data_IF_845975876548
#
_entry.id   IF_845975876548
#
_cell.length_a   1.000
_cell.length_b   1.000
_cell.length_c   1.000
_cell.angle_alpha   90.00
_cell.angle_beta   90.00
_cell.angle_gamma   90.00
#
_symmetry.space_group_name_H-M   'P 1'
#
loop_
_entity.id
_entity.type
_entity.pdbx_description
1 polymer ?
#
# COMPACT_ATOMS: atom_id res chain seq x y z
N UNK A 1 -14.44 18.27 7.10
CA UNK A 1 -13.50 17.91 5.44
C UNK A 1 -12.49 18.33 5.50
N UNK A 2 -11.46 17.50 5.55
CA UNK A 2 -10.18 17.90 5.02
C UNK A 2 -9.65 17.69 3.68
N UNK A 3 -9.09 18.97 3.33
CA UNK A 3 -9.12 19.56 2.05
C UNK A 3 -8.73 19.05 1.24
N UNK A 4 -9.29 18.80 0.23
CA UNK A 4 -8.55 18.37 -1.55
C UNK A 4 -7.07 19.17 -2.13
N UNK A 5 -7.25 20.52 -0.94
CA UNK A 5 -6.32 21.32 -1.60
C UNK A 5 -4.94 20.92 -0.76
N UNK A 6 -4.62 19.95 -0.57
CA UNK A 6 -3.63 19.56 -0.13
C UNK A 6 -2.32 18.59 -0.77
N UNK A 7 -3.37 17.62 -1.63
CA UNK A 7 -2.62 16.91 -2.73
C UNK A 7 -1.83 17.55 -3.74
N UNK A 8 -1.57 19.06 -3.74
CA UNK A 8 -0.65 19.52 -5.08
C UNK A 8 0.76 19.52 -4.83
N UNK A 9 1.24 18.56 -3.55
CA UNK A 9 2.92 19.10 -3.13
C UNK A 9 3.67 17.64 -3.24
N UNK A 10 2.71 16.42 -3.01
CA UNK A 10 3.76 15.25 -3.86
C UNK A 10 4.00 14.70 -5.41
N UNK A 11 4.46 15.63 -5.95
CA UNK A 11 4.47 15.54 -7.41
C UNK A 11 5.56 14.42 -7.86
N UNK A 12 6.61 13.96 -7.56
CA UNK A 12 7.82 13.08 -8.27
C UNK A 12 7.00 11.71 -7.67
N UNK A 13 7.07 11.30 -6.45
CA UNK A 13 7.45 10.06 -6.09
C UNK A 13 5.54 8.90 -6.50
N UNK A 14 4.64 10.28 -6.40
CA UNK A 14 3.35 9.83 -7.21
C UNK A 14 3.17 9.66 -8.48
N UNK A 15 4.35 10.59 -9.20
CA UNK A 15 4.28 10.05 -10.47
C UNK A 15 5.09 9.06 -10.87
N UNK A 16 6.32 8.53 -10.46
CA UNK A 16 6.76 7.51 -10.61
C UNK A 16 6.08 6.25 -10.33
N UNK A 17 5.38 6.10 -9.46
CA UNK A 17 4.10 4.97 -8.96
C UNK A 17 3.21 4.91 -10.13
N UNK A 18 2.35 6.11 -10.28
CA UNK A 18 1.80 5.85 -11.74
C UNK A 18 2.37 5.55 -12.71
N UNK A 19 2.87 5.40 -13.17
CA UNK A 19 4.23 5.13 -14.10
C UNK A 19 4.53 3.83 -13.90
N UNK A 20 4.64 3.03 -13.09
CA UNK A 20 5.59 2.01 -12.28
C UNK A 20 4.02 0.82 -12.53
N UNK A 21 3.01 1.12 -11.72
CA UNK A 21 1.82 0.55 -11.71
C UNK A 21 0.99 0.80 -13.37
N UNK A 22 1.06 1.23 -14.19
CA UNK A 22 0.41 1.77 -15.17
C UNK A 22 -1.06 2.27 -14.79
N UNK A 23 -1.00 3.09 -13.96
CA UNK A 23 -2.42 3.81 -13.06
C UNK A 23 -3.40 2.72 -12.94
N UNK A 24 -3.01 2.02 -12.34
CA UNK A 24 -3.51 1.08 -11.41
C UNK A 24 -3.46 0.58 -9.91
N UNK A 25 -4.38 0.81 -9.11
CA UNK A 25 -4.38 0.48 -7.92
C UNK A 25 -3.62 -1.28 -7.96
N UNK A 26 -2.78 -1.28 -6.86
CA UNK A 26 -2.04 -2.49 -6.95
C UNK A 26 -2.97 -3.56 -6.42
N UNK A 27 -3.91 -2.94 -5.51
CA UNK A 27 -4.92 -4.41 -4.55
C UNK A 27 -5.96 -4.79 -5.81
N UNK A 28 -6.80 -3.87 -6.35
CA UNK A 28 -7.79 -3.88 -6.74
C UNK A 28 -7.93 -3.60 -8.62
N UNK A 29 -7.38 -3.36 -8.96
CA UNK A 29 -6.52 -2.53 -10.35
C UNK A 29 -7.55 -1.72 -10.50
N UNK A 30 -8.32 -0.68 -9.84
CA UNK A 30 -8.67 0.52 -9.92
C UNK A 30 -7.74 1.43 -10.68
N UNK A 31 -8.70 1.93 -12.22
CA UNK A 31 -7.55 2.99 -13.04
C UNK A 31 -8.31 4.19 -12.44
N UNK A 32 -9.18 4.45 -11.79
CA UNK A 32 -9.63 5.58 -11.38
C UNK A 32 -8.56 6.59 -10.69
N UNK A 33 -7.81 7.53 -11.74
CA UNK A 33 -6.85 8.42 -11.34
C UNK A 33 -6.44 8.79 -10.10
N UNK A 34 -8.16 9.85 -9.76
CA UNK A 34 -8.35 10.90 -9.18
C UNK A 34 -8.48 10.15 -7.54
N UNK A 35 -8.83 8.61 -7.25
CA UNK A 35 -8.63 7.72 -6.39
C UNK A 35 -7.30 7.12 -6.18
N UNK A 36 -6.82 7.28 -6.74
CA UNK A 36 -5.11 6.57 -6.76
C UNK A 36 -4.16 7.52 -5.49
N UNK A 37 -3.53 6.81 -4.69
CA UNK A 37 -2.71 7.50 -3.71
C UNK A 37 -1.51 6.87 -3.29
N UNK A 38 0.11 7.33 -3.33
CA UNK A 38 1.04 6.66 -3.45
C UNK A 38 1.09 6.87 -1.52
N UNK A 39 1.46 5.27 -1.34
CA UNK A 39 1.27 5.41 0.06
C UNK A 39 2.86 4.56 0.07
N UNK A 40 3.64 5.27 1.06
CA UNK A 40 4.44 4.43 1.53
C UNK A 40 4.99 3.00 2.39
N UNK A 41 5.83 2.49 2.20
CA UNK A 41 5.23 0.84 3.07
C UNK A 41 6.01 1.27 4.21
N UNK A 42 6.81 1.60 4.29
CA UNK A 42 8.04 2.22 5.35
C UNK A 42 7.87 3.92 5.64
N UNK A 43 8.04 4.21 6.54
CA UNK A 43 7.68 5.71 6.70
C UNK A 43 9.05 6.82 6.12
N UNK A 44 7.97 7.81 6.30
CA UNK A 44 8.98 8.57 5.21
C UNK A 44 10.33 9.39 5.90
N UNK A 45 11.40 9.55 5.27
CA UNK A 45 12.26 9.78 6.61
C UNK A 45 13.25 11.16 5.34
N UNK A 46 12.60 11.63 4.78
CA UNK A 46 13.16 12.68 3.64
C UNK A 46 13.16 11.92 1.77
N UNK A 47 13.75 12.31 1.03
CA UNK A 47 13.83 12.53 0.15
C UNK A 47 14.32 11.15 -0.71
N UNK A 48 15.10 10.29 -0.21
CA UNK A 48 15.83 9.54 -0.14
C UNK A 48 15.34 8.15 0.55
N UNK A 49 13.73 8.05 0.56
CA UNK A 49 13.03 7.27 1.00
C UNK A 49 11.43 7.40 -0.21
N UNK A 50 11.46 8.88 -1.06
CA UNK A 50 10.55 8.02 -2.28
C UNK A 50 11.01 7.65 -3.32
N UNK A 51 10.87 6.47 -3.31
CA UNK A 51 11.82 5.51 -3.77
C UNK A 51 10.09 4.24 -3.82
N UNK A 52 10.51 4.05 -5.60
CA UNK A 52 9.37 3.25 -5.95
C UNK A 52 9.03 1.65 -5.39
N UNK A 53 11.00 1.68 -4.98
CA UNK A 53 10.76 0.08 -4.41
C UNK A 53 10.67 0.03 -2.57
N UNK A 54 10.11 1.05 -2.12
CA UNK A 54 9.13 1.43 -1.02
C UNK A 54 7.91 2.02 -0.72
N UNK A 55 7.06 1.71 -2.00
CA UNK A 55 5.87 2.42 -2.42
C UNK A 55 5.03 1.56 -3.27
N UNK A 56 3.37 1.50 -2.93
CA UNK A 56 1.98 1.19 -3.31
C UNK A 56 1.48 2.42 -3.90
N UNK A 57 0.90 1.75 -4.98
CA UNK A 57 -0.28 3.20 -5.85
C UNK A 57 -1.31 2.26 -5.28
N UNK A 58 -2.34 3.02 -4.04
CA UNK A 58 -3.62 2.45 -3.83
C UNK A 58 -4.67 3.50 -4.05
N UNK A 59 -5.69 2.67 -3.74
CA UNK A 59 -7.03 3.57 -3.71
C UNK A 59 -6.64 4.24 -2.38
N UNK A 60 -7.67 5.46 -2.44
CA UNK A 60 -7.18 6.29 -0.92
C UNK A 60 -7.61 5.27 0.21
N UNK A 61 -9.00 4.94 0.20
CA UNK A 61 -9.59 3.78 1.47
C UNK A 61 -8.79 2.83 1.65
N UNK A 62 -7.71 2.18 0.80
CA UNK A 62 -6.94 1.00 1.21
C UNK A 62 -5.63 1.81 2.11
N UNK A 63 -5.38 2.92 1.28
CA UNK A 63 -3.90 3.69 1.68
C UNK A 63 -4.56 3.88 3.36
N UNK A 64 -5.95 4.65 3.31
CA UNK A 64 -6.12 4.79 4.91
C UNK A 64 -6.00 3.64 5.72
N UNK A 65 -5.99 2.72 5.26
CA UNK A 65 -6.11 0.80 6.27
C UNK A 65 -4.66 0.34 6.24
N UNK A 66 -4.07 0.72 5.23
CA UNK A 66 -2.40 -0.04 5.13
C UNK A 66 -1.69 1.12 6.14
N UNK A 67 -2.26 2.79 6.18
CA UNK A 67 -1.31 3.43 7.17
C UNK A 67 -1.46 3.14 8.72
N UNK A 68 -3.24 2.91 8.92
CA UNK A 68 -3.55 2.42 10.08
C UNK A 68 -3.36 0.95 10.87
N UNK A 69 -1.99 0.45 9.75
CA UNK A 69 -1.57 -1.16 9.94
C UNK A 69 -3.11 -2.11 10.08
N UNK A 70 -4.06 -1.99 9.60
CA UNK A 70 -5.06 -2.72 9.17
C UNK A 70 -5.49 -3.55 7.90
N UNK A 71 -4.64 -3.23 7.29
CA UNK A 71 -3.74 -4.15 5.73
C UNK A 71 -2.65 -4.42 5.64
N UNK A 72 -2.16 -5.41 4.95
CA UNK A 72 -0.78 -5.55 4.74
C UNK A 72 -0.67 -6.80 3.81
N UNK A 73 0.28 -6.46 3.50
CA UNK A 73 1.37 -7.69 2.10
C UNK A 73 1.67 -9.09 2.63
N UNK A 74 1.30 -10.15 2.16
CA UNK A 74 2.10 -11.10 2.78
C UNK A 74 3.47 -11.59 2.00
N UNK A 75 4.46 -12.26 2.53
CA UNK A 75 5.70 -12.49 1.81
C UNK A 75 5.17 -13.09 -0.10
N UNK A 76 4.17 -14.01 -0.05
CA UNK A 76 3.75 -14.35 -1.15
C UNK A 76 3.21 -13.30 -2.27
N UNK A 77 3.39 -11.53 -1.70
CA UNK A 77 2.04 -11.37 -2.17
C UNK A 77 0.71 -11.00 -2.51
N UNK A 78 0.22 -11.38 -1.25
CA UNK A 78 -1.33 -11.62 -0.96
C UNK A 78 -1.74 -10.36 -0.24
N UNK A 79 -2.82 -9.99 -0.03
CA UNK A 79 -3.52 -9.05 0.87
C UNK A 79 -4.08 -10.02 2.32
N UNK A 80 -3.30 -9.39 3.72
CA UNK A 80 -3.99 -9.61 4.54
C UNK A 80 -4.50 -8.68 5.21
N UNK A 81 -5.48 -8.99 6.58
CA UNK A 81 -6.40 -8.26 6.84
C UNK A 81 -6.61 -8.60 8.64
N UNK A 82 -6.47 -6.91 9.14
CA UNK A 82 -6.73 -7.23 10.42
C UNK A 82 -8.22 -7.79 11.00
N UNK A 83 -8.49 -8.58 11.90
CA UNK A 83 -9.65 -9.17 12.28
C UNK A 83 -10.66 -8.38 12.14
N UNK A 84 -11.00 -7.03 12.14
CA UNK A 84 -11.72 -5.76 12.62
C UNK A 84 -11.91 -5.98 10.68
N UNK A 85 -11.53 -5.89 10.06
CA UNK A 85 -12.07 -6.07 8.70
C UNK A 85 -12.55 -7.46 8.62
N UNK A 86 -12.70 -8.17 8.94
CA UNK A 86 -13.27 -9.71 8.56
C UNK A 86 -14.51 -10.24 8.25
N UNK A 87 -14.91 -8.80 8.93
CA UNK A 87 -16.63 -8.91 8.91
C UNK A 87 -17.30 -7.58 8.10
N UNK A 88 -16.19 -6.98 7.16
CA UNK A 88 -16.71 -5.87 6.09
C UNK A 88 -16.91 -6.16 5.33
N UNK A 89 -17.26 -5.46 4.09
CA UNK A 89 -17.05 -5.67 2.88
C UNK A 89 -15.62 -5.51 2.52
N UNK A 90 -14.50 -5.15 3.16
CA UNK A 90 -13.14 -5.27 2.89
C UNK A 90 -12.80 -6.84 2.69
N UNK A 91 -13.23 -7.81 3.53
CA UNK A 91 -13.21 -9.67 3.63
C UNK A 91 -13.00 -10.04 1.83
N UNK A 92 -13.34 -9.35 1.24
CA UNK A 92 -13.59 -9.72 -0.37
C UNK A 92 -11.86 -9.43 -1.26
N UNK A 93 -11.25 -8.48 -0.22
CA UNK A 93 -10.24 -8.59 -0.82
C UNK A 93 -8.93 -9.72 -0.07
N UNK A 94 -9.29 -10.22 0.69
CA UNK A 94 -8.22 -11.00 1.21
C UNK A 94 -7.54 -12.10 0.68
N UNK A 95 -6.37 -12.55 0.37
CA UNK A 95 -5.86 -13.74 -0.52
C UNK A 95 -5.63 -12.97 -1.86
N UNK A 96 -6.31 -11.72 -2.10
CA UNK A 96 -5.99 -10.95 -3.55
C UNK A 96 -4.51 -11.20 -4.02
N UNK A 97 -4.14 -11.37 -4.90
CA UNK A 97 -2.61 -11.25 -5.20
C UNK A 97 -2.75 -9.84 -5.86
N UNK A 98 -1.72 -9.29 -4.81
CA UNK A 98 -1.45 -8.10 -5.76
C UNK A 98 -0.36 -7.66 -6.13
N UNK A 99 -0.87 -6.63 -7.91
CA UNK A 99 -0.46 -6.20 -8.84
C UNK A 99 1.04 -5.99 -8.60
N UNK A 100 1.99 -6.34 -9.43
CA UNK A 100 3.62 -5.52 -9.27
C UNK A 100 3.74 -4.98 -10.49
N UNK A 101 4.55 -4.05 -10.00
CA UNK A 101 5.04 -3.77 -11.43
C UNK A 101 5.89 -4.23 -12.33
N UNK A 102 5.99 -4.24 -13.53
CA UNK A 102 6.60 -4.86 -14.45
C UNK A 102 8.18 -4.96 -14.30
N UNK A 103 9.15 -3.81 -14.29
CA UNK A 103 10.15 -3.62 -14.01
C UNK A 103 10.35 -4.25 -12.60
N UNK A 104 11.65 -5.15 -12.18
CA UNK A 104 11.73 -6.00 -11.52
C UNK A 104 12.13 -4.73 -10.46
N UNK A 105 13.05 -4.04 -10.50
CA UNK A 105 13.77 -2.81 -9.97
C UNK A 105 12.69 -1.83 -9.04
N UNK A 106 11.55 -1.92 -9.27
CA UNK A 106 10.50 -0.52 -8.89
C UNK A 106 9.71 -1.97 -8.07
N UNK A 107 9.47 -2.95 -7.67
CA UNK A 107 8.98 -4.13 -6.83
C UNK A 107 9.02 -3.58 -5.76
N UNK A 108 7.97 -3.08 -4.99
CA UNK A 108 7.87 -3.11 -3.37
C UNK A 108 8.91 -4.15 -2.89
N UNK A 109 9.67 -3.31 -1.92
CA UNK A 109 11.41 -4.47 -0.95
C UNK A 109 10.25 -5.29 -0.32
N UNK A 110 10.71 -6.28 -0.45
CA UNK A 110 10.34 -7.30 0.24
C UNK A 110 10.80 -7.45 1.55
N UNK A 111 11.74 -6.83 2.19
CA UNK A 111 12.07 -6.27 3.55
C UNK A 111 11.22 -5.56 4.28
N UNK A 112 10.87 -4.46 3.51
CA UNK A 112 10.21 -3.18 4.04
C UNK A 112 8.55 -3.83 4.23
N UNK A 113 8.09 -4.77 3.40
CA UNK A 113 6.44 -5.47 3.13
C UNK A 113 6.39 -6.21 4.62
N UNK A 114 7.50 -7.03 4.78
CA UNK A 114 7.94 -7.94 6.07
C UNK A 114 7.84 -6.70 7.51
N UNK A 115 8.74 -5.87 7.23
CA UNK A 115 8.48 -5.02 8.65
C UNK A 115 7.21 -4.80 8.57
N UNK A 116 6.65 -4.04 8.00
CA UNK A 116 5.11 -3.77 7.63
C UNK A 116 4.32 -4.62 8.50
N UNK A 117 4.11 -5.79 7.85
CA UNK A 117 3.55 -7.37 8.27
C UNK A 117 3.77 -7.24 9.47
N UNK A 118 4.85 -7.55 9.90
CA UNK A 118 4.76 -7.42 11.80
C UNK A 118 4.49 -6.54 12.51
N UNK A 119 4.55 -5.41 12.07
CA UNK A 119 3.59 -3.99 13.05
C UNK A 119 2.27 -4.49 12.68
N UNK A 120 1.60 -4.56 11.69
CA UNK A 120 0.35 -4.96 12.07
C UNK A 120 -0.03 -5.74 12.97
N UNK A 121 1.01 -7.23 12.46
CA UNK A 121 0.45 -8.46 13.30
C UNK A 121 0.72 -8.36 15.07
N UNK A 122 1.61 -7.49 15.35
CA UNK A 122 2.19 -7.07 16.68
C UNK A 122 0.84 -6.28 17.19
N UNK A 123 0.19 -5.27 16.35
CA UNK A 123 -1.05 -4.15 16.73
C UNK A 123 -2.14 -5.34 16.96
N UNK A 124 -2.70 -6.08 16.51
CA UNK A 124 -3.56 -7.07 16.36
C UNK A 124 -3.83 -8.56 17.57
N UNK A 125 -2.37 -8.20 18.10
CA UNK A 125 -2.26 -9.02 19.24
C UNK A 125 -1.44 -10.54 18.77
N UNK A 126 -1.57 -10.67 17.83
CA UNK A 126 -1.16 -11.99 17.17
C UNK A 126 0.32 -12.08 17.16
N UNK A 127 0.78 -13.60 17.91
CA UNK A 127 2.09 -13.73 18.39
C UNK A 127 2.15 -14.18 16.40
N UNK A 128 4.13 -13.01 16.41
CA UNK A 128 4.46 -13.33 14.88
C UNK A 128 4.80 -14.42 14.57
N UNK A 129 5.44 -15.25 13.10
CA UNK A 129 5.49 -16.03 12.56
C UNK A 129 6.53 -17.01 13.11
#
# INVERSE_FOLDING_TARGET
>A
MRAVAQRRGQSFFRNQLLDAYGSRCAITGCSAKEVLEAAHILPYRGDHTDRVDNGLLLRADLHTLFDCLLLWITPENKVALAPSLLTTDYFALKGQTVRQPESKKNRPNPDHLSEHARRCQELDGAPGP
#
